data_IF_666978655682
#
_entry.id   IF_666978655682
#
_cell.length_a   1.000
_cell.length_b   1.000
_cell.length_c   1.000
_cell.angle_alpha   90.00
_cell.angle_beta   90.00
_cell.angle_gamma   90.00
#
_symmetry.space_group_name_H-M   'P 1'
#
loop_
_entity.id
_entity.type
_entity.pdbx_description
1 polymer ?
#
# COMPACT_ATOMS: atom_id res chain seq x y z
N UNK A 1 -10.54 17.15 11.87
CA UNK A 1 -10.93 16.38 11.13
C UNK A 1 -9.37 15.69 10.98
N UNK A 2 -9.14 14.76 10.80
CA UNK A 2 -8.25 13.80 10.75
C UNK A 2 -7.86 13.76 9.30
N UNK A 3 -6.23 14.05 8.86
CA UNK A 3 -6.06 13.63 7.63
C UNK A 3 -5.92 12.13 7.09
N UNK A 4 -5.93 11.62 5.90
CA UNK A 4 -5.44 10.53 5.66
C UNK A 4 -4.88 10.44 4.36
N UNK A 5 -3.13 10.08 4.25
CA UNK A 5 -2.80 10.20 3.29
C UNK A 5 -2.75 8.78 2.61
N UNK A 6 -3.40 8.89 1.54
CA UNK A 6 -3.19 8.18 0.04
C UNK A 6 -2.44 8.19 -1.26
N UNK A 7 -0.99 7.09 -1.39
CA UNK A 7 -0.76 7.20 -2.30
C UNK A 7 -1.44 7.41 -3.82
N UNK A 8 -1.27 8.20 -4.60
CA UNK A 8 -2.26 7.91 -6.16
C UNK A 8 -2.32 9.08 -6.48
N UNK A 9 -3.66 8.88 -7.26
CA UNK A 9 -4.64 9.60 -8.05
C UNK A 9 -6.03 9.59 -7.43
N UNK A 10 -6.46 10.12 -7.06
CA UNK A 10 -8.11 10.11 -6.31
C UNK A 10 -9.09 9.41 -7.10
N UNK A 11 -9.00 9.66 -8.69
CA UNK A 11 -9.91 9.54 -9.64
C UNK A 11 -9.88 8.13 -9.93
N UNK A 12 -8.43 7.35 -9.20
CA UNK A 12 -8.47 6.05 -9.83
C UNK A 12 -9.25 5.04 -8.29
N UNK A 13 -8.60 6.09 -6.83
CA UNK A 13 -9.23 5.60 -5.83
C UNK A 13 -10.51 6.04 -5.66
N UNK A 14 -11.30 6.69 -5.97
CA UNK A 14 -12.76 7.36 -5.86
C UNK A 14 -13.60 6.51 -4.61
N UNK A 15 -13.41 5.35 -4.39
CA UNK A 15 -14.19 4.73 -3.59
C UNK A 15 -13.14 4.82 -2.13
N UNK A 16 -11.74 4.97 -2.24
CA UNK A 16 -11.38 5.08 -0.91
C UNK A 16 -11.63 6.78 -0.33
N UNK A 17 -11.72 7.24 -1.30
CA UNK A 17 -12.17 8.53 -0.91
C UNK A 17 -13.93 8.49 -0.22
N UNK A 18 -14.44 7.73 -0.88
CA UNK A 18 -16.00 7.87 -0.10
C UNK A 18 -15.73 6.76 1.26
N UNK A 19 -14.91 5.84 0.94
CA UNK A 19 -14.92 5.45 2.55
C UNK A 19 -14.48 6.07 3.62
N UNK A 20 -13.29 6.72 3.58
CA UNK A 20 -13.04 7.83 4.14
C UNK A 20 -13.71 8.77 5.02
N UNK A 21 -14.04 9.72 4.05
CA UNK A 21 -15.48 10.78 3.81
C UNK A 21 -16.46 9.87 4.87
N UNK A 22 -16.92 8.94 4.80
CA UNK A 22 -17.92 8.64 5.20
C UNK A 22 -17.64 8.32 7.04
N UNK A 23 -16.43 7.79 7.26
CA UNK A 23 -15.90 8.17 8.88
C UNK A 23 -15.79 9.18 9.23
N UNK A 24 -15.88 10.01 8.74
CA UNK A 24 -15.60 11.95 9.06
C UNK A 24 -14.06 12.25 8.96
N UNK A 25 -13.49 11.89 8.05
CA UNK A 25 -12.17 11.74 8.13
C UNK A 25 -11.94 12.32 6.80
N UNK A 26 -10.66 13.11 6.29
CA UNK A 26 -10.20 13.99 5.27
C UNK A 26 -9.37 13.16 4.23
N UNK A 27 -9.07 12.46 3.05
CA UNK A 27 -8.59 11.75 2.35
C UNK A 27 -7.43 12.86 1.62
N UNK A 28 -6.22 12.66 1.57
CA UNK A 28 -5.14 13.59 0.76
C UNK A 28 -4.15 12.42 -0.51
N UNK A 29 -5.03 13.14 -1.42
CA UNK A 29 -4.28 11.93 -2.84
C UNK A 29 -3.06 13.01 -2.97
N UNK A 30 -1.91 12.15 -3.37
CA UNK A 30 -0.94 12.57 -3.88
C UNK A 30 0.43 11.27 -4.57
N UNK A 31 0.73 11.56 -5.40
CA UNK A 31 2.02 11.14 -5.57
C UNK A 31 3.35 11.72 -5.09
N UNK A 32 2.92 12.90 -5.06
CA UNK A 32 4.05 13.77 -3.92
C UNK A 32 4.31 13.15 -2.63
N UNK A 33 5.18 12.25 -1.81
CA UNK A 33 5.09 12.33 -0.77
C UNK A 33 5.32 13.23 0.47
N UNK A 34 6.09 14.29 0.22
CA UNK A 34 5.85 15.34 1.10
C UNK A 34 4.57 15.91 1.53
N UNK A 35 3.35 15.75 0.60
CA UNK A 35 2.55 16.21 1.02
C UNK A 35 1.81 15.12 2.33
N UNK A 36 2.08 14.25 2.71
CA UNK A 36 1.85 12.94 3.48
C UNK A 36 2.63 13.77 4.79
N UNK A 37 3.20 14.92 4.88
CA UNK A 37 3.75 15.25 6.46
C UNK A 37 2.48 15.89 7.13
N UNK A 38 1.84 16.69 6.52
CA UNK A 38 0.63 16.79 7.73
C UNK A 38 -0.38 15.81 7.60
N UNK A 39 -0.57 14.88 7.13
CA UNK A 39 -1.41 13.81 7.51
C UNK A 39 -1.42 12.74 8.67
N UNK A 40 -2.24 12.77 9.30
CA UNK A 40 -2.51 11.72 10.34
C UNK A 40 -2.34 10.60 10.60
N UNK A 41 -2.66 9.51 9.51
CA UNK A 41 -2.64 8.48 9.10
C UNK A 41 -2.27 8.02 7.70
N UNK A 42 -1.79 7.09 7.49
CA UNK A 42 -1.86 6.59 6.33
C UNK A 42 -2.70 5.01 5.36
N UNK A 43 -3.40 5.31 4.50
CA UNK A 43 -3.88 4.26 3.80
C UNK A 43 -3.09 3.70 2.81
N UNK A 44 -2.38 2.34 2.45
CA UNK A 44 -2.12 1.59 1.30
C UNK A 44 -3.08 1.17 0.69
N UNK A 45 -3.48 1.62 -0.50
CA UNK A 45 -4.50 1.35 -1.18
C UNK A 45 -3.93 0.17 -2.21
N UNK A 46 -4.89 -0.83 -2.94
CA UNK A 46 -4.69 -1.85 -3.88
C UNK A 46 -4.37 -1.58 -5.29
N UNK A 47 -4.20 -2.07 -5.80
CA UNK A 47 -3.45 -2.19 -7.12
C UNK A 47 -2.51 -3.26 -7.75
N UNK A 48 -1.65 -3.21 -8.61
CA UNK A 48 -0.97 -4.18 -8.75
C UNK A 48 0.09 -4.96 -7.88
N UNK A 49 0.37 -5.87 -8.72
CA UNK A 49 1.62 -6.31 -7.32
C UNK A 49 2.78 -5.94 -7.19
N UNK A 50 3.26 -6.36 -6.05
CA UNK A 50 4.55 -5.76 -5.53
C UNK A 50 5.60 -6.22 -6.25
N UNK A 51 7.06 -5.68 -6.44
CA UNK A 51 7.97 -6.15 -7.25
C UNK A 51 8.28 -7.16 -6.59
N UNK A 52 8.71 -8.10 -6.80
CA UNK A 52 9.32 -8.91 -6.03
C UNK A 52 11.09 -9.06 -5.42
N UNK A 53 11.95 -7.76 -6.37
CA UNK A 53 13.31 -7.06 -5.67
C UNK A 53 12.84 -6.71 -3.74
N UNK A 54 11.93 -6.44 -3.87
CA UNK A 54 11.37 -5.78 -1.81
C UNK A 54 10.95 -7.12 -1.29
N UNK A 55 11.16 -8.15 -1.46
CA UNK A 55 10.85 -9.54 -0.85
C UNK A 55 11.93 -10.74 -0.96
N UNK A 56 12.89 -9.87 -2.18
CA UNK A 56 14.68 -11.13 -2.68
C UNK A 56 14.10 -12.27 -3.50
N UNK A 57 12.87 -12.19 -3.79
CA UNK A 57 12.37 -12.84 -5.13
C UNK A 57 12.77 -12.79 -6.49
N UNK A 58 13.03 -13.96 -7.53
CA UNK A 58 12.74 -13.28 -8.89
C UNK A 58 11.80 -13.27 -9.43
N UNK A 59 10.89 -12.32 -10.29
CA UNK A 59 10.02 -11.78 -10.84
C UNK A 59 9.34 -13.28 -11.79
N UNK A 60 8.37 -14.06 -11.22
CA UNK A 60 7.63 -15.05 -12.36
C UNK A 60 6.17 -14.61 -12.90
N UNK A 61 5.47 -14.22 -12.29
CA UNK A 61 4.44 -13.99 -12.97
C UNK A 61 3.30 -12.96 -12.16
N UNK A 62 4.40 -11.87 -11.53
CA UNK A 62 3.73 -10.40 -11.08
C UNK A 62 3.05 -9.55 -12.28
N UNK A 63 1.78 -9.51 -11.81
CA UNK A 63 1.07 -8.19 -13.01
C UNK A 63 1.28 -6.59 -12.57
N UNK A 64 1.41 -5.86 -13.46
CA UNK A 64 1.29 -4.65 -13.29
C UNK A 64 2.05 -4.00 -12.23
N UNK A 65 3.66 -4.62 -12.10
CA UNK A 65 4.51 -3.82 -11.15
C UNK A 65 4.98 -2.81 -11.40
N UNK A 66 4.73 -1.69 -10.12
CA UNK A 66 5.57 -0.09 -10.41
C UNK A 66 6.73 -0.18 -9.29
N UNK A 67 7.99 0.10 -9.53
CA UNK A 67 8.73 0.08 -8.74
C UNK A 67 8.77 1.55 -8.29
N UNK A 68 8.45 2.62 -8.51
CA UNK A 68 8.21 4.29 -8.48
C UNK A 68 7.10 3.72 -6.98
N UNK A 69 5.49 3.51 -6.96
CA UNK A 69 4.86 3.31 -6.34
C UNK A 69 5.42 2.36 -5.15
N UNK A 70 6.08 1.40 -5.31
CA UNK A 70 6.59 0.38 -4.11
C UNK A 70 7.39 1.18 -3.54
N UNK A 71 8.62 2.16 -4.31
CA UNK A 71 9.25 2.54 -3.14
C UNK A 71 8.60 3.78 -2.38
N UNK A 72 8.18 4.34 -2.91
CA UNK A 72 7.08 5.93 -2.61
C UNK A 72 6.23 5.07 -1.56
N UNK A 73 5.98 4.12 -1.29
CA UNK A 73 5.35 3.40 -0.24
C UNK A 73 6.10 2.99 0.92
N UNK A 74 7.21 2.23 0.71
CA UNK A 74 8.12 1.98 1.44
C UNK A 74 8.58 3.19 2.14
N UNK A 75 9.16 4.29 1.66
CA UNK A 75 9.12 5.49 2.50
C UNK A 75 8.36 6.32 3.38
N UNK A 76 6.93 5.82 3.01
CA UNK A 76 5.78 6.26 3.55
C UNK A 76 5.43 5.77 4.81
N UNK A 77 5.61 4.52 4.72
CA UNK A 77 6.09 3.42 5.84
C UNK A 77 6.85 3.60 7.06
N UNK A 78 7.87 3.49 6.75
CA UNK A 78 8.77 4.44 7.39
C UNK A 78 8.61 5.30 8.19
N UNK A 79 8.36 6.66 7.54
CA UNK A 79 7.70 7.97 8.19
C UNK A 79 6.90 7.62 8.90
N UNK A 80 5.75 7.12 8.72
CA UNK A 80 4.39 6.96 9.32
C UNK A 80 4.75 5.78 11.25
N UNK A 81 5.52 4.85 10.61
CA UNK A 81 5.92 3.96 11.46
C UNK A 81 6.77 4.77 12.77
N UNK A 82 7.77 5.71 12.35
CA UNK A 82 8.60 6.47 13.07
C UNK A 82 7.74 7.68 13.93
N UNK A 83 6.79 7.98 13.27
CA UNK A 83 5.77 8.86 13.67
C UNK A 83 4.87 8.28 14.88
N UNK A 84 4.72 6.71 15.14
CA UNK A 84 4.14 6.30 15.65
C UNK A 84 2.30 6.30 14.63
N UNK A 85 2.17 6.49 13.81
CA UNK A 85 0.88 7.05 13.31
C UNK A 85 0.54 5.70 12.71
N UNK A 86 -1.22 5.90 12.77
CA UNK A 86 -1.76 4.52 12.04
C UNK A 86 -1.35 4.17 10.59
N UNK A 87 -1.03 2.76 10.22
CA UNK A 87 -1.40 2.49 9.13
C UNK A 87 -2.29 1.35 9.18
N UNK A 88 -2.72 1.66 7.73
CA UNK A 88 -3.61 0.45 7.12
C UNK A 88 -3.42 0.37 6.04
N UNK A 89 -3.53 -0.96 5.57
CA UNK A 89 -3.34 -1.35 4.26
C UNK A 89 -4.29 -2.35 3.54
N UNK A 90 -4.85 -1.89 2.43
CA UNK A 90 -6.00 -2.70 1.35
C UNK A 90 -5.04 -3.61 0.48
N UNK A 91 -5.41 -4.72 0.14
CA UNK A 91 -5.03 -5.59 -1.06
C UNK A 91 -3.76 -5.61 -1.00
N UNK A 92 -3.27 -4.65 -2.10
CA UNK A 92 -1.76 -4.89 -2.13
C UNK A 92 -0.91 -4.42 -0.90
N UNK A 93 -2.09 -3.35 -0.70
CA UNK A 93 -1.43 -2.63 0.46
C UNK A 93 -1.21 -3.07 1.53
N UNK A 94 -2.00 -4.19 2.13
CA UNK A 94 -1.61 -5.04 3.22
C UNK A 94 -0.41 -6.46 2.69
N UNK A 95 -0.21 -6.58 1.24
CA UNK A 95 0.95 -7.06 1.26
C UNK A 95 2.47 -6.23 0.91
N UNK A 96 1.99 -5.29 1.00
CA UNK A 96 3.28 -3.86 0.96
C UNK A 96 3.54 -4.13 2.75
N UNK A 97 2.52 -3.98 3.64
CA UNK A 97 2.89 -3.64 4.97
C UNK A 97 3.85 -5.07 5.08
N UNK A 98 3.44 -5.79 4.72
CA UNK A 98 3.76 -7.46 5.05
C UNK A 98 5.48 -7.46 4.53
N UNK A 99 5.82 -7.11 3.48
CA UNK A 99 7.37 -7.30 2.91
C UNK A 99 7.81 -5.81 3.72
N UNK A 100 7.45 -5.01 3.89
CA UNK A 100 8.20 -4.17 4.38
C UNK A 100 8.28 -4.88 5.81
N UNK A 101 7.90 -5.56 6.76
CA UNK A 101 8.56 -6.44 7.93
C UNK A 101 9.41 -7.47 7.43
N UNK A 102 9.96 -7.55 6.20
CA UNK A 102 10.56 -8.72 5.97
C UNK A 102 9.62 -9.91 5.50
N UNK A 103 8.33 -9.84 5.25
CA UNK A 103 7.97 -11.16 4.78
C UNK A 103 7.97 -11.35 3.69
N UNK A 104 7.48 -12.58 2.59
CA UNK A 104 7.11 -12.68 1.49
C UNK A 104 5.84 -12.96 1.20
N UNK A 105 6.00 -13.10 -0.45
CA UNK A 105 4.44 -13.30 -1.03
C UNK A 105 4.84 -14.52 -2.27
N UNK A 106 3.26 -15.13 -2.56
CA UNK A 106 3.20 -16.15 -3.63
C UNK A 106 2.93 -14.75 -4.59
N UNK A 107 3.38 -15.34 -5.81
CA UNK A 107 3.53 -14.42 -6.87
C UNK A 107 2.39 -14.48 -7.83
N UNK A 108 1.83 -15.67 -7.47
CA UNK A 108 0.53 -16.17 -8.59
C UNK A 108 -0.65 -16.75 -7.45
N UNK A 109 -1.92 -16.92 -8.33
CA UNK A 109 -3.09 -17.20 -7.81
C UNK A 109 -2.74 -18.70 -7.76
N UNK A 110 -2.54 -19.77 -8.54
CA UNK A 110 -2.08 -20.91 -8.75
C UNK A 110 -1.28 -21.26 -7.38
N UNK A 111 -0.11 -20.51 -7.03
CA UNK A 111 0.51 -20.86 -6.15
C UNK A 111 0.45 -20.31 -4.91
N UNK A 112 -0.18 -19.66 -4.39
CA UNK A 112 -1.83 -19.13 -3.82
C UNK A 112 -2.44 -20.37 -3.41
N UNK A 113 -3.06 -21.07 -4.47
CA UNK A 113 -3.98 -21.85 -4.23
C UNK A 113 -3.48 -23.38 -3.43
N UNK A 114 -2.50 -23.40 -4.02
CA UNK A 114 -1.43 -24.88 -3.49
C UNK A 114 -1.61 -24.75 -1.87
N UNK A 115 -1.55 -23.61 -1.23
CA UNK A 115 -1.35 -23.65 0.61
C UNK A 115 -2.95 -23.68 1.13
N UNK A 116 -3.58 -23.37 0.47
CA UNK A 116 -4.84 -23.47 0.33
C UNK A 116 -5.88 -24.77 0.68
N UNK A 117 -5.35 -25.38 -0.57
CA UNK A 117 -5.76 -26.82 -0.39
C UNK A 117 -5.22 -27.82 0.25
N UNK A 118 -4.31 -27.12 1.15
CA UNK A 118 -4.25 -28.12 2.10
C UNK A 118 -4.40 -28.16 3.58
#
# INVERSE_FOLDING_TARGET
>A
MKKIFVYGDKNVFINYDRAIRAVGAEAVFSENVKRALDCDALLLAGGGDVSPCFYRSREKNCKSVSLTRDMCEQYLLARFERANAPVMGVCRGLQMINVYFSGTLAQSIEEARLHYDE
#
